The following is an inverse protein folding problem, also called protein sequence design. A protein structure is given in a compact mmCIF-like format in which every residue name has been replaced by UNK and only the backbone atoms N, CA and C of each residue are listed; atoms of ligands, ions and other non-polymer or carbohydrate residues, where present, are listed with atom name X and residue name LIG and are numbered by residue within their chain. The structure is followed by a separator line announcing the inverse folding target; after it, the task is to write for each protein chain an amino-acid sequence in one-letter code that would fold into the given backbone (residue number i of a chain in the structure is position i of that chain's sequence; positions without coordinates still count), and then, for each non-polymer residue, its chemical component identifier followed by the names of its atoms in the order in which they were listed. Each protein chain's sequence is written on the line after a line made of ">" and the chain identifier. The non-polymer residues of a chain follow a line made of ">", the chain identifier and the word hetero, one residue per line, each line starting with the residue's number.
data_IF_950938236637
#
_entry.id   IF_950938236637
#
_cell.length_a   1.000
_cell.length_b   1.000
_cell.length_c   1.000
_cell.angle_alpha   90.00
_cell.angle_beta   90.00
_cell.angle_gamma   90.00
#
_symmetry.space_group_name_H-M   'P 1'
#
loop_
_entity.id
_entity.type
_entity.pdbx_description
1 polymer ?
#
# COMPACT_ATOMS: atom_id res chain seq x y z
N UNK A 1 23.04 4.97 17.03
CA UNK A 1 22.08 5.40 18.35
C UNK A 1 21.05 6.15 16.91
N UNK A 2 19.66 5.80 17.32
CA UNK A 2 18.56 6.25 16.32
C UNK A 2 18.06 7.16 17.19
N UNK A 3 18.07 8.60 16.67
CA UNK A 3 18.19 10.19 17.61
C UNK A 3 16.53 10.04 17.07
N UNK A 4 16.06 9.90 18.77
CA UNK A 4 14.45 10.44 18.49
C UNK A 4 14.18 11.40 18.22
N UNK A 5 12.79 11.73 17.99
CA UNK A 5 12.25 12.82 17.19
C UNK A 5 12.19 14.46 17.79
N UNK A 6 12.81 15.47 17.13
CA UNK A 6 13.34 16.76 17.75
C UNK A 6 11.99 17.32 18.33
N UNK A 7 12.53 17.83 19.67
CA UNK A 7 11.25 18.28 20.81
C UNK A 7 10.69 19.16 19.65
N UNK A 8 11.00 20.05 18.62
CA UNK A 8 9.89 20.58 17.60
C UNK A 8 8.75 19.89 17.47
N UNK A 9 9.38 18.63 16.49
CA UNK A 9 8.59 17.45 15.66
C UNK A 9 7.52 17.01 16.86
N UNK A 10 8.26 16.58 18.22
CA UNK A 10 6.65 16.48 19.53
C UNK A 10 5.94 17.06 19.77
N UNK A 11 6.62 18.62 19.73
CA UNK A 11 5.58 19.72 20.11
C UNK A 11 4.53 19.78 18.71
N UNK A 12 4.46 19.46 17.69
CA UNK A 12 3.99 19.30 16.23
C UNK A 12 2.99 18.00 16.40
N UNK A 13 3.54 16.71 16.88
CA UNK A 13 2.67 16.01 17.05
C UNK A 13 1.49 15.60 17.93
N UNK A 14 2.08 16.58 18.84
CA UNK A 14 1.50 17.27 20.15
C UNK A 14 0.02 18.00 19.51
N UNK A 15 0.44 18.57 18.34
CA UNK A 15 -0.85 19.80 18.50
C UNK A 15 -2.18 18.74 17.47
N UNK A 16 -3.46 19.61 17.67
CA UNK A 16 -4.75 19.12 17.20
C UNK A 16 -4.65 18.50 15.95
N UNK A 17 -4.11 19.47 15.54
CA UNK A 17 -3.40 19.38 13.70
C UNK A 17 -2.80 18.17 13.34
N UNK A 18 -1.78 17.61 14.22
CA UNK A 18 -0.99 16.07 14.07
C UNK A 18 -1.13 15.23 14.70
N UNK A 19 -1.79 15.30 15.74
CA UNK A 19 -2.27 14.27 17.31
C UNK A 19 -2.33 12.85 16.37
N UNK A 20 -3.03 12.81 15.33
CA UNK A 20 -3.58 11.93 14.62
C UNK A 20 -2.49 10.71 13.71
N UNK A 21 -1.00 11.59 13.28
CA UNK A 21 0.21 11.02 12.95
C UNK A 21 0.58 10.37 13.46
N UNK A 22 0.89 10.66 14.96
CA UNK A 22 1.43 10.06 16.31
C UNK A 22 1.27 8.71 16.52
N UNK A 23 -0.23 8.44 16.41
CA UNK A 23 -0.71 7.38 16.48
C UNK A 23 -0.94 6.42 15.01
N UNK A 24 -1.27 7.04 14.08
CA UNK A 24 -1.12 6.54 12.63
C UNK A 24 0.46 5.87 13.11
N UNK A 25 1.46 5.96 13.18
CA UNK A 25 3.21 5.93 12.97
C UNK A 25 3.16 5.12 14.02
N UNK A 26 3.03 4.61 15.19
CA UNK A 26 3.08 3.92 16.23
C UNK A 26 2.29 2.92 16.32
N UNK A 27 1.23 2.58 15.23
CA UNK A 27 0.33 1.65 14.91
C UNK A 27 0.74 0.59 13.67
N UNK A 28 0.85 1.45 12.57
CA UNK A 28 0.97 1.14 11.33
C UNK A 28 2.33 0.55 10.52
N UNK A 29 3.48 1.90 11.54
CA UNK A 29 4.12 1.56 10.48
C UNK A 29 5.64 1.14 11.39
N UNK A 30 6.49 0.49 10.84
CA UNK A 30 7.76 -0.28 11.37
C UNK A 30 8.39 0.50 12.72
N UNK A 31 8.64 1.88 12.13
CA UNK A 31 9.80 2.74 12.87
C UNK A 31 8.70 4.02 13.35
N UNK A 32 8.91 4.18 14.85
CA UNK A 32 8.60 5.69 14.87
C UNK A 32 8.96 6.57 13.90
N UNK A 33 8.97 8.03 14.54
CA UNK A 33 9.65 9.59 13.61
C UNK A 33 11.18 9.13 14.42
N UNK A 34 11.94 9.90 14.05
CA UNK A 34 13.63 10.02 14.32
C UNK A 34 13.28 11.56 13.61
N UNK A 35 14.24 12.19 14.11
CA UNK A 35 14.52 13.49 13.79
C UNK A 35 15.25 13.74 12.35
N UNK A 36 15.51 12.55 11.92
CA UNK A 36 16.04 12.95 10.45
C UNK A 36 15.51 12.61 9.80
N UNK A 37 13.81 12.15 10.00
CA UNK A 37 12.67 11.85 9.06
C UNK A 37 12.43 12.74 8.17
N UNK A 38 12.88 14.16 9.45
CA UNK A 38 11.67 15.83 9.18
C UNK A 38 13.06 16.99 8.07
N UNK A 39 12.81 18.03 7.51
CA UNK A 39 13.74 19.05 6.98
C UNK A 39 13.66 19.99 8.45
N UNK A 40 15.13 20.06 8.50
CA UNK A 40 15.44 21.55 9.21
C UNK A 40 14.57 23.12 8.93
N UNK A 41 14.90 23.95 9.99
CA UNK A 41 14.30 24.69 9.39
C UNK A 41 14.98 25.92 8.55
N UNK A 42 16.16 25.83 8.40
CA UNK A 42 17.48 25.96 7.08
C UNK A 42 17.09 25.81 5.38
N UNK A 43 16.83 23.96 5.96
CA UNK A 43 16.33 23.22 4.76
C UNK A 43 14.54 24.14 4.32
N UNK A 44 13.61 24.48 4.94
CA UNK A 44 12.84 24.48 4.46
C UNK A 44 13.03 26.37 4.24
N UNK A 45 13.92 26.75 4.72
CA UNK A 45 14.13 28.09 4.15
C UNK A 45 14.61 27.53 2.22
N UNK A 46 15.30 26.95 2.22
CA UNK A 46 16.14 27.13 0.75
C UNK A 46 15.21 26.08 0.24
N UNK A 47 14.39 25.65 0.69
CA UNK A 47 13.35 24.86 -0.08
C UNK A 47 12.22 26.59 -0.73
N UNK A 48 11.64 26.85 0.02
CA UNK A 48 11.23 28.35 -0.24
C UNK A 48 11.81 29.34 -0.90
N UNK A 49 13.35 29.41 -0.92
CA UNK A 49 14.09 30.19 -1.83
C UNK A 49 13.97 29.63 -3.19
N UNK A 50 14.36 28.27 -2.97
CA UNK A 50 14.40 27.36 -4.39
C UNK A 50 13.08 27.39 -5.35
N UNK A 51 11.82 27.64 -4.80
CA UNK A 51 10.81 27.52 -5.20
C UNK A 51 10.36 29.28 -5.69
N UNK A 52 10.48 30.01 -4.83
CA UNK A 52 10.42 31.61 -5.32
C UNK A 52 9.14 31.67 -4.68
N UNK A 53 8.71 30.78 -3.33
CA UNK A 53 7.54 31.00 -3.15
C UNK A 53 7.34 29.89 -1.76
N UNK A 54 6.75 31.41 -0.86
CA UNK A 54 5.92 31.23 0.39
C UNK A 54 5.75 29.27 0.92
N UNK A 55 6.32 28.03 1.21
CA UNK A 55 5.61 27.00 1.68
C UNK A 55 4.03 27.37 2.79
N UNK A 56 3.11 27.02 2.34
CA UNK A 56 2.05 27.22 3.42
C UNK A 56 2.60 26.14 4.52
N UNK A 57 2.19 27.17 5.65
CA UNK A 57 2.55 26.48 6.97
C UNK A 57 2.47 25.35 7.46
N UNK A 58 1.18 24.76 6.76
CA UNK A 58 0.81 23.04 7.00
C UNK A 58 1.55 22.48 6.33
N UNK A 59 2.16 22.77 5.43
CA UNK A 59 3.07 22.24 4.65
C UNK A 59 4.57 22.00 4.98
N UNK A 60 4.86 22.90 5.04
CA UNK A 60 6.01 23.75 6.15
C UNK A 60 6.37 22.39 7.26
N UNK A 61 5.39 22.29 8.17
CA UNK A 61 5.35 21.84 9.04
C UNK A 61 5.21 20.16 8.83
N UNK A 62 4.87 19.75 7.55
CA UNK A 62 4.49 18.54 7.01
C UNK A 62 5.80 17.93 6.91
N UNK A 63 6.57 18.65 6.00
CA UNK A 63 7.85 18.80 5.93
C UNK A 63 8.80 18.51 6.87
N UNK A 64 8.90 19.30 7.73
CA UNK A 64 9.52 19.66 9.38
C UNK A 64 9.02 17.99 9.83
N UNK A 65 8.22 17.40 9.57
CA UNK A 65 7.79 16.00 10.34
C UNK A 65 8.54 14.73 10.10
N UNK A 66 8.26 14.92 7.99
CA UNK A 66 8.27 13.88 7.62
C UNK A 66 8.78 13.79 6.20
N UNK A 67 9.22 15.17 6.03
CA UNK A 67 9.90 15.32 4.60
C UNK A 67 10.74 14.72 3.92
N UNK A 68 11.43 13.70 4.84
CA UNK A 68 13.05 12.88 4.33
C UNK A 68 12.29 11.73 4.27
N UNK A 69 10.90 10.80 4.76
CA UNK A 69 10.46 10.16 4.57
C UNK A 69 9.28 9.37 3.97
N UNK A 70 8.53 10.51 3.12
CA UNK A 70 7.87 10.60 1.96
C UNK A 70 8.23 9.71 1.03
N UNK A 71 7.32 8.62 0.49
CA UNK A 71 7.72 7.57 -0.30
C UNK A 71 6.19 7.47 -1.30
N UNK A 72 6.83 7.33 -2.54
CA UNK A 72 5.76 6.97 -3.58
C UNK A 72 5.23 5.08 -3.40
N UNK A 73 3.68 5.23 -3.35
CA UNK A 73 3.12 3.96 -3.48
C UNK A 73 2.75 3.43 -4.39
N UNK A 74 1.11 4.60 -4.30
CA UNK A 74 0.27 3.89 -6.05
C UNK A 74 0.46 5.35 -6.09
N UNK A 75 0.43 6.72 -5.50
CA UNK A 75 0.38 8.04 -5.86
C UNK A 75 1.77 8.56 -5.33
N UNK A 76 2.28 9.76 -5.74
CA UNK A 76 3.29 10.14 -5.11
C UNK A 76 2.86 11.51 -4.56
N UNK A 77 3.72 11.70 -3.09
CA UNK A 77 3.83 12.70 -2.70
C UNK A 77 4.34 13.94 -3.14
N UNK A 78 4.66 15.29 -2.39
CA UNK A 78 5.42 16.14 -2.85
C UNK A 78 6.91 15.78 -1.74
N UNK A 79 7.93 15.39 -2.01
CA UNK A 79 9.04 15.74 -0.87
C UNK A 79 9.71 17.09 -1.37
N UNK A 80 10.90 17.56 -0.62
CA UNK A 80 11.41 18.73 -0.64
C UNK A 80 12.04 18.34 -1.73
N UNK A 81 12.39 17.63 -2.71
CA UNK A 81 13.16 17.52 -3.41
C UNK A 81 12.54 17.52 -4.84
N UNK A 82 10.99 17.45 -4.35
CA UNK A 82 9.77 16.90 -5.66
C UNK A 82 8.72 18.34 -5.90
N UNK A 83 8.85 18.72 -4.76
CA UNK A 83 7.90 19.74 -4.95
C UNK A 83 7.81 21.59 -5.58
N UNK A 84 7.30 20.97 -6.39
CA UNK A 84 6.98 22.66 -7.57
C UNK A 84 6.13 23.54 -7.36
N UNK A 85 6.26 24.96 -7.91
CA UNK A 85 5.18 25.49 -7.87
C UNK A 85 4.86 25.92 -9.56
N UNK A 86 2.84 25.79 -9.51
CA UNK A 86 2.76 25.34 -11.01
C UNK A 86 1.56 26.74 -10.73
N UNK A 87 1.48 27.60 -11.81
CA UNK A 87 0.34 28.74 -11.75
C UNK A 87 0.27 29.24 -10.52
N UNK A 88 1.55 29.72 -9.47
CA UNK A 88 1.01 29.77 -8.38
C UNK A 88 0.29 29.40 -7.06
N UNK A 89 0.11 28.04 -7.69
CA UNK A 89 -0.08 26.55 -6.49
C UNK A 89 1.06 25.40 -6.64
N UNK A 90 0.98 25.18 -5.45
CA UNK A 90 2.32 23.78 -4.83
C UNK A 90 1.70 22.85 -5.17
N UNK A 91 2.57 22.13 -5.38
CA UNK A 91 1.58 20.12 -5.74
C UNK A 91 2.20 19.85 -4.68
N UNK A 92 1.31 19.06 -3.84
CA UNK A 92 1.54 18.08 -3.05
C UNK A 92 1.05 16.94 -2.75
N UNK A 93 0.88 16.26 -4.00
CA UNK A 93 0.20 14.91 -4.41
C UNK A 93 -0.32 14.80 -5.69
N UNK A 94 0.33 13.74 -6.71
CA UNK A 94 0.66 13.75 -7.82
C UNK A 94 0.06 12.17 -8.53
N UNK A 95 -1.18 11.86 -8.85
CA UNK A 95 -0.70 10.24 -9.31
C UNK A 95 0.16 10.02 -10.23
N UNK A 96 0.59 8.20 -10.23
CA UNK A 96 1.40 7.84 -10.89
C UNK A 96 1.70 7.85 -12.49
N UNK A 97 0.65 8.38 -12.79
CA UNK A 97 0.24 8.41 -14.35
C UNK A 97 0.27 9.87 -14.79
N UNK A 98 0.23 10.87 -13.34
CA UNK A 98 0.33 12.04 -14.12
C UNK A 98 -1.04 12.51 -14.36
N UNK A 99 -2.15 12.06 -14.08
CA UNK A 99 -3.61 12.36 -15.11
C UNK A 99 -4.47 13.42 -14.05
N UNK A 100 -3.72 13.73 -12.99
CA UNK A 100 -4.05 15.12 -11.40
C UNK A 100 -3.03 15.15 -10.55
N UNK A 101 -3.33 16.16 -10.02
CA UNK A 101 -2.50 16.73 -8.93
C UNK A 101 -3.38 17.43 -7.68
N UNK A 102 -3.20 17.28 -6.65
CA UNK A 102 -3.36 18.15 -5.29
C UNK A 102 -2.72 19.17 -6.01
N UNK A 103 -2.89 20.58 -5.75
CA UNK A 103 -2.06 21.80 -5.25
C UNK A 103 -3.35 22.35 -4.43
N UNK A 104 -2.21 23.74 -3.88
CA UNK A 104 -2.78 24.79 -2.70
C UNK A 104 -1.91 25.82 -2.83
N UNK A 105 -2.46 26.66 -2.41
CA UNK A 105 -2.44 28.36 -2.67
C UNK A 105 -1.19 28.70 -1.38
N UNK A 106 -0.82 29.86 -1.56
CA UNK A 106 0.02 30.34 0.00
C UNK A 106 -0.94 30.05 0.93
N UNK A 107 -0.79 30.06 2.47
CA UNK A 107 -1.58 30.20 3.62
C UNK A 107 -0.99 29.47 4.82
N UNK A 108 -1.62 29.46 5.78
CA UNK A 108 -1.96 28.85 7.39
C UNK A 108 -1.94 27.29 6.92
N UNK A 109 -3.16 27.19 6.27
CA UNK A 109 -4.01 25.64 5.83
C UNK A 109 -4.59 26.08 4.80
N UNK A 110 -4.21 26.15 3.63
CA UNK A 110 -5.30 26.89 2.61
C UNK A 110 -5.70 25.37 1.99
N UNK A 111 -7.03 25.61 1.60
CA UNK A 111 -7.64 24.26 0.77
C UNK A 111 -6.95 24.06 -0.28
N UNK A 112 -7.03 22.46 -0.57
CA UNK A 112 -6.62 22.04 -1.46
C UNK A 112 -7.57 22.19 -2.82
N UNK A 113 -6.91 21.86 -4.14
CA UNK A 113 -7.44 22.00 -5.31
C UNK A 113 -7.10 20.55 -6.32
N UNK A 114 -7.94 20.10 -7.00
CA UNK A 114 -7.30 19.28 -8.19
C UNK A 114 -7.48 19.62 -9.23
N UNK A 115 -6.56 19.74 -10.22
CA UNK A 115 -5.83 20.70 -11.34
C UNK A 115 -6.69 19.84 -12.53
N UNK A 116 -7.78 18.29 -12.57
CA UNK A 116 -8.52 18.17 -13.37
C UNK A 116 -10.05 17.77 -13.72
N UNK A 117 -10.33 17.97 -14.24
CA UNK A 117 -12.17 18.26 -14.07
C UNK A 117 -12.67 16.58 -14.40
N UNK A 118 -11.68 15.33 -14.56
CA UNK A 118 -12.12 13.69 -14.57
C UNK A 118 -12.44 13.83 -13.17
N UNK A 119 -11.61 14.21 -12.37
CA UNK A 119 -11.51 13.79 -10.77
C UNK A 119 -12.48 14.63 -10.03
N UNK A 120 -12.47 14.17 -8.73
CA UNK A 120 -13.56 15.08 -7.86
C UNK A 120 -12.71 14.92 -6.12
N UNK A 121 -11.84 15.76 -6.23
CA UNK A 121 -11.60 16.55 -4.85
C UNK A 121 -12.52 16.59 -3.80
N UNK A 122 -13.20 17.14 -2.69
CA UNK A 122 -13.69 17.61 -1.75
C UNK A 122 -13.01 19.35 -1.21
N UNK A 123 -13.50 19.75 -1.31
CA UNK A 123 -12.90 21.24 -0.71
C UNK A 123 -12.19 20.90 0.34
N UNK A 124 -11.28 20.96 0.79
CA UNK A 124 -10.34 20.08 2.09
C UNK A 124 -9.40 20.86 2.28
N UNK A 125 -8.89 21.01 3.58
CA UNK A 125 -7.96 21.96 4.60
C UNK A 125 -6.46 20.68 3.90
N UNK A 126 -5.28 21.46 3.55
CA UNK A 126 -4.48 20.73 3.03
C UNK A 126 -3.92 19.86 3.92
N UNK A 127 -4.02 19.96 5.84
CA UNK A 127 -3.61 19.26 6.55
C UNK A 127 -4.67 17.89 6.55
N UNK A 128 -6.18 18.26 6.15
CA UNK A 128 -6.97 17.20 6.03
C UNK A 128 -6.22 15.82 4.68
N UNK A 129 -6.05 16.69 3.64
CA UNK A 129 -5.89 16.14 2.55
C UNK A 129 -4.68 15.49 2.78
N UNK A 130 -3.88 15.92 3.35
CA UNK A 130 -2.49 14.73 3.79
C UNK A 130 -2.94 13.45 4.45
N UNK A 131 -3.92 13.76 5.48
CA UNK A 131 -3.96 12.52 6.20
C UNK A 131 -5.21 11.43 5.20
N UNK A 132 -6.10 12.26 4.60
CA UNK A 132 -6.55 11.29 3.38
C UNK A 132 -5.64 10.70 2.49
N UNK A 133 -4.78 11.44 1.72
CA UNK A 133 -3.65 10.80 0.66
C UNK A 133 -2.96 9.70 2.25
N UNK A 134 -2.45 9.71 3.05
CA UNK A 134 -1.27 8.92 3.79
C UNK A 134 -2.54 7.63 4.16
N UNK A 135 -3.41 7.87 4.62
CA UNK A 135 -4.38 7.20 4.68
C UNK A 135 -4.81 5.88 3.44
N UNK A 136 -5.26 6.56 2.61
CA UNK A 136 -5.17 5.88 1.23
C UNK A 136 -4.05 5.14 0.38
N UNK A 137 -2.82 6.15 0.78
CA UNK A 137 -1.66 5.09 0.26
C UNK A 137 -1.28 3.92 1.16
N UNK A 138 -1.29 4.48 2.44
CA UNK A 138 -1.31 3.19 3.53
C UNK A 138 -2.45 1.75 3.10
N UNK A 139 -3.63 2.10 2.98
CA UNK A 139 -4.30 1.40 2.72
C UNK A 139 -4.00 0.41 1.16
N UNK A 140 -3.57 1.18 0.51
CA UNK A 140 -3.59 0.29 -0.99
C UNK A 140 -1.72 -0.07 -0.44
N UNK A 141 -0.99 -0.05 0.15
CA UNK A 141 0.22 -0.65 0.28
C UNK A 141 -0.34 -1.75 1.11
N UNK A 142 -1.02 -1.70 2.35
CA UNK A 142 -1.38 -3.14 2.62
C UNK A 142 -2.15 -4.06 1.96
N UNK A 143 -3.24 -3.94 1.55
CA UNK A 143 -4.10 -4.41 0.22
C UNK A 143 -3.38 -4.79 -0.90
N UNK A 144 -2.16 -4.35 -1.57
CA UNK A 144 -1.53 -4.61 -2.66
C UNK A 144 -0.20 -5.94 -2.31
N UNK A 145 -0.60 -5.88 -0.85
CA UNK A 145 0.94 -6.82 0.07
C UNK A 145 2.24 -5.85 -0.38
N UNK A 146 2.34 -4.99 -0.50
CA UNK A 146 4.07 -4.71 -0.76
C UNK A 146 4.02 -4.50 1.30
N UNK A 147 3.14 -3.91 1.81
CA UNK A 147 3.94 -4.07 2.88
C UNK A 147 4.24 -2.85 3.22
N UNK A 148 4.13 -1.35 2.37
CA UNK A 148 4.79 -0.02 2.24
C UNK A 148 3.49 0.76 2.26
N UNK A 149 4.15 1.97 2.88
CA UNK A 149 3.15 3.05 3.16
C UNK A 149 3.69 4.14 2.60
N UNK A 150 3.04 5.29 2.56
CA UNK A 150 3.88 6.96 1.89
C UNK A 150 4.87 7.12 3.07
N UNK A 151 4.84 6.62 4.15
CA UNK A 151 5.81 6.89 5.13
C UNK A 151 6.59 5.85 5.64
N UNK A 152 7.15 4.98 4.40
CA UNK A 152 8.13 3.63 4.63
C UNK A 152 7.00 2.43 4.87
N UNK A 153 8.16 1.45 5.46
CA UNK A 153 7.65 -0.17 5.70
C UNK A 153 6.88 -0.22 6.76
N UNK A 154 5.15 -1.07 6.35
CA UNK A 154 4.20 -1.12 7.19
C UNK A 154 4.65 -2.13 8.56
N UNK A 155 4.45 -2.24 9.64
CA UNK A 155 4.51 -3.00 10.33
C UNK A 155 4.03 -4.97 10.46
N UNK A 156 4.65 -5.73 10.89
CA UNK A 156 4.63 -6.78 10.45
C UNK A 156 3.18 -7.47 10.79
N UNK A 157 2.50 -6.66 11.33
CA UNK A 157 1.64 -7.05 11.90
C UNK A 157 0.14 -6.52 11.07
N UNK A 158 0.70 -5.71 10.18
CA UNK A 158 -0.27 -4.69 9.04
C UNK A 158 -0.62 -5.74 8.45
N UNK A 159 -2.12 -6.50 7.92
CA UNK A 159 -2.79 -7.24 6.70
C UNK A 159 -3.99 -6.31 5.74
N UNK A 160 -3.76 -6.30 4.71
CA UNK A 160 -4.91 -5.83 3.87
C UNK A 160 -5.35 -6.92 3.29
N UNK A 161 -6.23 -6.59 2.45
CA UNK A 161 -6.68 -7.28 0.76
C UNK A 161 -8.03 -6.53 0.30
N UNK A 162 -8.48 -7.31 -0.35
CA UNK A 162 -9.91 -6.52 -1.67
C UNK A 162 -10.82 -7.61 -1.61
N UNK A 163 -11.83 -7.07 -1.30
CA UNK A 163 -13.11 -8.08 -1.73
C UNK A 163 -13.67 -7.25 -3.23
N UNK A 164 -13.20 -7.96 -4.06
CA UNK A 164 -13.90 -7.39 -5.66
C UNK A 164 -15.31 -8.18 -5.99
N UNK A 165 -15.17 -9.18 -4.94
CA UNK A 165 -16.75 -9.62 -5.59
C UNK A 165 -17.90 -9.29 -4.27
N UNK A 166 -17.62 -8.73 -3.64
CA UNK A 166 -18.35 -8.75 -2.37
C UNK A 166 -19.91 -7.64 -3.04
N UNK A 167 -20.99 -8.49 -2.21
CA UNK A 167 -22.19 -8.23 -2.74
C UNK A 167 -22.59 -6.57 -1.81
N UNK A 168 -23.29 -5.45 -2.19
CA UNK A 168 -23.45 -4.34 -1.67
C UNK A 168 -24.04 -4.25 -0.50
N UNK A 169 -25.12 -5.36 -0.04
CA UNK A 169 -25.73 -5.49 1.24
C UNK A 169 -24.30 -6.26 2.30
N UNK A 170 -23.23 -7.10 2.01
CA UNK A 170 -21.93 -7.16 2.31
C UNK A 170 -21.07 -5.87 2.59
N UNK A 171 -20.63 -5.24 1.77
CA UNK A 171 -20.35 -3.99 1.75
C UNK A 171 -20.61 -2.97 2.52
N UNK A 172 -22.52 -2.49 2.84
CA UNK A 172 -22.61 -1.88 3.60
C UNK A 172 -22.61 -2.33 4.94
N UNK A 173 -22.84 -3.55 5.16
CA UNK A 173 -23.08 -4.12 6.74
C UNK A 173 -21.66 -4.24 7.03
N UNK A 174 -20.87 -4.30 6.76
CA UNK A 174 -18.51 -4.04 6.90
C UNK A 174 -18.66 -2.70 7.20
N UNK A 175 -18.81 -1.61 6.14
CA UNK A 175 -18.89 -0.50 6.71
C UNK A 175 -19.78 0.40 8.14
N UNK A 176 -20.87 -0.81 7.80
CA UNK A 176 -21.81 0.05 9.28
C UNK A 176 -21.43 -0.43 10.71
N UNK A 177 -20.27 -1.08 10.81
CA UNK A 177 -19.92 -1.59 11.80
C UNK A 177 -18.73 -0.33 12.35
N UNK A 178 -18.11 0.29 11.29
CA UNK A 178 -16.70 0.92 11.34
C UNK A 178 -17.19 2.58 11.29
N UNK A 179 -16.89 3.77 12.49
CA UNK A 179 -17.29 5.03 12.15
C UNK A 179 -16.82 5.57 11.18
N UNK A 180 -17.10 6.25 10.47
CA UNK A 180 -16.67 6.97 9.14
C UNK A 180 -15.31 8.01 9.78
N UNK A 181 -14.37 7.71 9.02
CA UNK A 181 -13.31 8.70 9.67
C UNK A 181 -13.36 9.76 9.15
N UNK A 182 -12.98 11.11 9.91
CA UNK A 182 -13.02 12.50 9.37
C UNK A 182 -11.78 12.96 8.98
N UNK A 183 -11.50 12.43 7.85
CA UNK A 183 -10.61 12.71 6.96
C UNK A 183 -11.75 12.57 4.99
N UNK A 184 -10.92 13.12 4.06
CA UNK A 184 -11.69 12.94 3.03
C UNK A 184 -11.14 11.90 2.74
N UNK A 185 -12.30 11.52 1.37
CA UNK A 185 -11.69 10.17 0.18
C UNK A 185 -10.62 10.87 -0.28
N UNK A 186 -10.07 10.05 -1.16
CA UNK A 186 -9.28 10.27 -2.41
C UNK A 186 -9.82 10.81 -3.69
N UNK A 187 -9.38 11.06 -4.51
CA UNK A 187 -9.62 11.30 -5.90
C UNK A 187 -10.40 10.85 -6.70
N UNK A 188 -10.75 9.45 -6.68
CA UNK A 188 -10.90 8.12 -7.16
C UNK A 188 -12.21 8.22 -6.09
N UNK A 189 -12.10 7.73 -5.12
CA UNK A 189 -13.37 7.88 -4.20
C UNK A 189 -13.51 8.77 -3.13
N UNK A 190 -14.30 9.80 -3.89
CA UNK A 190 -14.79 11.14 -2.92
C UNK A 190 -15.40 10.58 -1.40
N UNK A 191 -15.98 9.16 -1.23
CA UNK A 191 -16.59 9.34 0.03
C UNK A 191 -15.26 8.86 0.90
N UNK A 192 -15.25 9.58 2.41
CA UNK A 192 -14.84 9.24 3.50
C UNK A 192 -14.54 8.19 3.91
N UNK A 193 -13.27 6.83 4.17
CA UNK A 193 -13.00 5.48 4.43
C UNK A 193 -13.81 5.54 5.88
N UNK A 194 -13.89 4.24 6.64
CA UNK A 194 -14.65 3.63 7.59
C UNK A 194 -12.71 2.97 8.09
N UNK A 195 -13.23 3.02 9.90
CA UNK A 195 -12.27 3.05 10.54
C UNK A 195 -12.73 3.25 12.07
N UNK A 196 -10.96 2.47 12.80
CA UNK A 196 -11.13 2.73 14.23
C UNK A 196 -9.86 2.79 15.24
N UNK A 197 -8.64 3.22 14.20
CA UNK A 197 -7.68 3.15 14.38
C UNK A 197 -6.67 2.25 13.93
N UNK A 198 -7.23 1.17 14.31
CA UNK A 198 -6.49 -0.26 13.61
C UNK A 198 -7.24 -0.91 13.13
N UNK A 199 -7.96 -0.37 12.19
CA UNK A 199 -9.02 -0.71 10.88
C UNK A 199 -8.87 0.24 9.76
N UNK A 200 -8.51 0.10 8.45
CA UNK A 200 -9.28 0.73 7.48
C UNK A 200 -10.39 0.32 6.26
N UNK A 201 -11.01 1.03 5.91
CA UNK A 201 -12.13 0.54 5.16
C UNK A 201 -12.58 1.56 3.88
N UNK A 202 -12.52 0.93 2.32
CA UNK A 202 -13.04 1.96 1.62
C UNK A 202 -13.92 1.22 0.57
N UNK A 203 -14.79 1.34 0.48
CA UNK A 203 -15.74 1.49 -0.74
C UNK A 203 -15.04 1.94 -2.49
N UNK A 204 -14.68 0.86 -3.19
CA UNK A 204 -14.21 1.58 -4.06
C UNK A 204 -13.69 0.67 -5.40
N UNK A 205 -12.50 -0.17 -5.86
CA UNK A 205 -13.07 -1.24 -6.58
C UNK A 205 -13.40 -2.70 -6.48
N UNK A 206 -13.93 -2.42 -4.63
CA UNK A 206 -14.75 -3.60 -4.40
C UNK A 206 -14.41 -3.07 -2.47
N UNK A 207 -15.05 -3.96 -1.84
CA UNK A 207 -14.49 -3.39 -0.26
C UNK A 207 -12.72 -3.54 0.12
N UNK A 208 -12.06 -2.47 -0.28
CA UNK A 208 -10.69 -2.38 0.16
C UNK A 208 -10.56 -2.48 1.69
N UNK A 209 -9.84 -2.90 2.29
CA UNK A 209 -9.57 -3.54 3.97
C UNK A 209 -7.79 -3.34 4.28
N UNK A 210 -7.69 -3.07 5.23
CA UNK A 210 -6.03 -2.95 5.90
C UNK A 210 -6.79 -3.09 7.62
N UNK A 211 -6.01 -4.23 8.19
CA UNK A 211 -5.79 -4.13 9.34
C UNK A 211 -4.53 -3.99 10.27
N UNK A 212 -4.43 -3.28 11.12
CA UNK A 212 -2.78 -3.13 12.16
C UNK A 212 -2.76 -4.28 12.98
N UNK A 213 -3.46 -4.98 13.62
CA UNK A 213 -3.53 -5.83 14.63
C UNK A 213 -4.42 -7.24 13.85
N UNK A 214 -4.26 -8.62 15.10
CA UNK A 214 -5.00 -9.55 14.82
C UNK A 214 -6.53 -9.25 15.61
N UNK A 215 -6.42 -8.96 16.39
CA UNK A 215 -7.60 -8.57 17.19
C UNK A 215 -8.61 -7.80 16.00
N UNK A 216 -8.58 -6.83 15.44
CA UNK A 216 -8.94 -5.98 14.24
C UNK A 216 -9.00 -7.06 12.71
N UNK A 217 -8.36 -8.11 12.98
CA UNK A 217 -8.62 -9.01 11.58
C UNK A 217 -9.77 -9.86 11.67
N UNK A 218 -9.55 -10.40 12.87
CA UNK A 218 -10.51 -11.56 13.32
C UNK A 218 -11.90 -10.59 13.59
N UNK A 219 -12.13 -9.17 13.86
CA UNK A 219 -12.88 -8.77 13.82
C UNK A 219 -13.65 -8.66 12.58
N UNK A 220 -12.93 -8.05 11.27
CA UNK A 220 -13.13 -8.03 10.18
C UNK A 220 -13.66 -9.22 9.53
N UNK A 221 -13.23 -10.38 10.02
CA UNK A 221 -13.32 -12.12 9.42
C UNK A 221 -14.46 -12.35 9.68
N UNK A 222 -14.98 -11.79 11.34
CA UNK A 222 -16.48 -12.03 11.55
C UNK A 222 -17.43 -11.69 11.09
N UNK A 223 -16.69 -10.26 10.54
CA UNK A 223 -18.10 -9.66 9.34
C UNK A 223 -18.13 -10.43 8.46
N UNK A 224 -16.96 -10.20 7.51
CA UNK A 224 -16.70 -10.82 6.39
C UNK A 224 -15.93 -12.16 6.00
N UNK A 225 -16.18 -13.11 5.80
CA UNK A 225 -15.11 -14.37 5.69
C UNK A 225 -13.90 -13.84 4.65
N UNK A 226 -13.06 -13.89 5.36
CA UNK A 226 -11.69 -13.76 4.61
C UNK A 226 -11.14 -14.65 4.03
N UNK A 227 -11.19 -15.86 4.49
CA UNK A 227 -10.74 -17.35 4.30
C UNK A 227 -12.37 -18.27 4.03
N UNK A 228 -13.64 -17.95 3.47
CA UNK A 228 -14.78 -18.74 3.56
C UNK A 228 -14.14 -20.23 3.00
N UNK A 229 -15.13 -21.04 3.57
CA UNK A 229 -14.76 -22.96 3.37
C UNK A 229 -14.91 -22.52 1.78
N UNK A 230 -13.84 -23.14 0.94
CA UNK A 230 -14.10 -23.89 -0.36
C UNK A 230 -14.14 -22.42 -0.99
N UNK A 231 -13.22 -21.37 -0.66
CA UNK A 231 -12.83 -20.32 -1.04
C UNK A 231 -12.04 -19.93 -2.13
N UNK A 232 -11.30 -19.30 -2.68
CA UNK A 232 -10.71 -19.17 -3.95
C UNK A 232 -9.03 -18.60 -3.25
N UNK A 233 -8.51 -19.20 -3.85
CA UNK A 233 -7.18 -18.87 -3.08
C UNK A 233 -5.70 -18.70 -4.67
N UNK A 234 -4.91 -17.94 -4.65
CA UNK A 234 -3.97 -17.39 -5.15
C UNK A 234 -2.77 -18.78 -4.73
N UNK A 235 -2.13 -19.44 -5.69
CA UNK A 235 -1.05 -19.78 -5.60
C UNK A 235 -0.02 -19.12 -6.35
N UNK A 236 1.13 -18.67 -6.11
CA UNK A 236 2.04 -18.05 -6.67
C UNK A 236 3.67 -19.43 -6.77
N UNK A 237 4.11 -19.22 -7.93
CA UNK A 237 5.31 -19.72 -8.23
C UNK A 237 6.88 -18.84 -8.74
N UNK A 238 7.41 -18.33 -7.75
CA UNK A 238 8.44 -17.77 -8.15
C UNK A 238 9.86 -17.97 -8.72
N UNK A 239 10.62 -18.14 -9.44
CA UNK A 239 12.05 -18.99 -9.91
C UNK A 239 12.53 -17.74 -10.74
N UNK A 240 13.94 -17.75 -9.90
CA UNK A 240 15.34 -17.02 -10.09
C UNK A 240 15.81 -16.82 -11.59
N UNK A 241 15.94 -15.93 -11.83
CA UNK A 241 16.52 -15.56 -13.50
C UNK A 241 17.48 -16.59 -13.69
N UNK A 242 18.42 -16.85 -13.04
CA UNK A 242 19.75 -17.96 -13.24
C UNK A 242 19.16 -19.25 -14.11
N UNK A 243 17.83 -19.89 -13.84
CA UNK A 243 17.38 -21.33 -14.06
C UNK A 243 17.47 -21.16 -15.65
N UNK A 244 18.33 -22.28 -15.79
CA UNK A 244 18.68 -22.36 -17.19
C UNK A 244 17.48 -22.81 -18.63
N UNK A 245 16.44 -22.65 -18.39
CA UNK A 245 14.87 -22.58 -19.00
C UNK A 245 14.14 -21.61 -19.14
N UNK A 246 14.64 -20.34 -19.12
CA UNK A 246 13.98 -19.21 -18.50
C UNK A 246 13.48 -18.93 -20.13
N UNK A 247 14.31 -19.29 -21.31
CA UNK A 247 13.94 -18.78 -22.99
C UNK A 247 12.49 -19.49 -23.38
N UNK A 248 12.34 -20.59 -22.20
CA UNK A 248 10.83 -22.07 -22.62
C UNK A 248 10.51 -21.63 -21.48
N UNK A 249 10.55 -20.55 -20.28
CA UNK A 249 9.50 -20.13 -19.18
C UNK A 249 9.02 -19.02 -19.65
N UNK A 250 9.24 -18.04 -21.06
CA UNK A 250 8.94 -16.86 -21.17
C UNK A 250 8.56 -16.94 -22.76
N UNK A 251 7.16 -16.90 -22.82
CA UNK A 251 6.43 -16.40 -24.27
C UNK A 251 6.60 -15.34 -24.66
N UNK A 252 6.36 -15.05 -26.46
CA UNK A 252 7.16 -13.89 -27.54
C UNK A 252 6.52 -13.04 -26.77
N UNK A 253 6.06 -12.56 -25.66
CA UNK A 253 5.64 -10.98 -25.44
C UNK A 253 6.46 -10.89 -23.99
N UNK A 254 6.90 -11.54 -23.82
CA UNK A 254 7.84 -11.34 -21.93
C UNK A 254 7.09 -11.42 -21.17
N UNK A 255 5.57 -12.35 -21.20
CA UNK A 255 5.29 -12.78 -20.35
C UNK A 255 5.35 -14.30 -20.10
N UNK A 256 5.04 -14.51 -18.90
CA UNK A 256 5.16 -15.93 -18.71
C UNK A 256 4.27 -17.25 -19.38
N UNK A 257 4.96 -17.89 -19.44
CA UNK A 257 4.32 -19.22 -20.85
C UNK A 257 3.83 -20.33 -19.83
N UNK A 258 2.55 -20.22 -19.08
CA UNK A 258 2.19 -21.33 -18.37
C UNK A 258 1.58 -22.12 -18.99
N UNK A 259 1.90 -22.58 -20.08
CA UNK A 259 2.07 -23.71 -21.01
C UNK A 259 3.55 -25.01 -20.16
N UNK A 260 4.54 -23.73 -19.88
CA UNK A 260 5.49 -24.90 -19.51
C UNK A 260 5.49 -25.46 -18.06
N UNK A 261 4.39 -25.25 -17.52
CA UNK A 261 4.17 -25.40 -16.09
C UNK A 261 2.45 -26.15 -16.51
N UNK A 262 2.48 -27.27 -17.00
CA UNK A 262 0.94 -28.05 -17.06
C UNK A 262 0.40 -28.18 -15.71
N UNK A 263 -0.55 -27.62 -15.45
CA UNK A 263 -1.55 -27.62 -14.22
C UNK A 263 -2.34 -28.34 -15.39
N UNK A 264 -3.29 -29.42 -14.29
CA UNK A 264 -4.78 -29.49 -14.72
C UNK A 264 -5.67 -28.53 -14.43
N UNK A 265 -6.27 -28.26 -15.48
CA UNK A 265 -7.48 -27.09 -15.23
C UNK A 265 -8.45 -27.30 -14.63
N UNK A 266 -8.91 -28.32 -13.88
CA UNK A 266 -10.24 -28.43 -12.94
C UNK A 266 -9.39 -28.13 -11.63
N UNK A 267 -7.93 -28.38 -11.83
CA UNK A 267 -7.00 -27.84 -10.25
C UNK A 267 -7.24 -26.36 -10.19
N UNK A 268 -6.86 -25.43 -11.36
CA UNK A 268 -6.00 -24.54 -11.09
C UNK A 268 -6.49 -23.47 -12.78
N UNK A 269 -6.89 -22.41 -12.51
CA UNK A 269 -6.86 -21.45 -13.37
C UNK A 269 -5.20 -20.11 -13.80
N UNK A 270 -4.59 -20.21 -14.62
CA UNK A 270 -3.95 -18.98 -15.32
C UNK A 270 -4.63 -18.08 -14.32
N UNK A 271 -3.58 -16.98 -13.90
CA UNK A 271 -4.05 -15.78 -13.58
C UNK A 271 -3.17 -14.66 -13.97
N UNK A 272 -1.97 -14.38 -13.25
CA UNK A 272 -0.81 -13.33 -13.77
C UNK A 272 0.55 -13.70 -13.72
N UNK A 273 0.97 -12.80 -14.65
CA UNK A 273 2.33 -13.29 -14.25
C UNK A 273 3.51 -12.21 -15.00
N UNK A 274 4.66 -12.02 -14.48
CA UNK A 274 5.87 -11.06 -14.82
C UNK A 274 6.97 -11.61 -14.70
N UNK A 275 7.71 -10.79 -15.34
CA UNK A 275 9.00 -11.00 -15.54
C UNK A 275 9.83 -9.77 -15.10
N UNK A 276 10.52 -9.92 -14.34
CA UNK A 276 11.60 -9.04 -14.02
C UNK A 276 12.68 -9.24 -14.12
N UNK A 277 14.12 -8.83 -13.61
CA UNK A 277 15.23 -8.32 -14.03
C UNK A 277 16.00 -9.97 -12.89
N UNK A 278 15.17 -10.11 -12.20
CA UNK A 278 15.33 -11.01 -10.64
C UNK A 278 15.10 -12.56 -10.64
N UNK A 279 13.38 -12.35 -11.02
CA UNK A 279 13.00 -13.61 -11.01
C UNK A 279 11.73 -13.40 -12.61
N UNK A 280 10.87 -14.78 -12.35
CA UNK A 280 9.74 -14.95 -13.05
C UNK A 280 8.78 -15.17 -12.49
N UNK A 281 7.97 -14.68 -12.52
CA UNK A 281 6.36 -15.42 -11.47
C UNK A 281 5.28 -15.68 -12.37
N UNK A 282 4.82 -16.72 -11.73
CA UNK A 282 3.79 -17.34 -12.11
C UNK A 282 2.16 -17.34 -11.17
N UNK A 283 0.88 -16.77 -11.21
CA UNK A 283 0.32 -16.89 -10.55
C UNK A 283 -1.03 -18.11 -10.74
N UNK A 284 -1.73 -18.87 -10.31
CA UNK A 284 -2.74 -19.79 -10.51
C UNK A 284 -3.73 -19.40 -9.45
N UNK A 285 -5.31 -19.35 -9.47
CA UNK A 285 -6.22 -19.26 -8.99
C UNK A 285 -6.68 -20.84 -8.56
N UNK A 286 -7.19 -21.21 -7.84
CA UNK A 286 -8.02 -22.65 -7.30
C UNK A 286 -8.60 -22.54 -6.19
N UNK A 287 -9.53 -23.44 -5.63
CA UNK A 287 -10.15 -23.35 -4.77
C UNK A 287 -9.25 -24.69 -3.77
N UNK A 288 -8.07 -25.15 -4.30
CA UNK A 288 -7.33 -26.98 -3.71
C UNK A 288 -5.80 -26.31 -3.61
N UNK A 289 -5.90 -24.93 -2.55
CA UNK A 289 -3.98 -24.81 -2.83
C UNK A 289 -3.03 -25.61 -2.41
N UNK A 290 -3.06 -26.66 -1.70
CA UNK A 290 -1.97 -27.58 -1.35
C UNK A 290 -1.76 -28.55 -2.32
N UNK A 291 -2.98 -29.11 -3.41
CA UNK A 291 -2.98 -29.79 -4.32
C UNK A 291 -2.38 -29.24 -5.45
N UNK A 292 -2.50 -27.91 -5.21
CA UNK A 292 -2.55 -27.12 -6.37
C UNK A 292 -0.88 -26.82 -6.33
N UNK A 293 -0.18 -26.20 -5.19
CA UNK A 293 1.10 -26.08 -4.75
C UNK A 293 2.16 -27.87 -4.81
N UNK A 294 1.20 -28.72 -4.61
CA UNK A 294 1.87 -29.92 -4.65
C UNK A 294 2.29 -30.45 -6.17
N UNK A 295 1.27 -30.22 -7.22
CA UNK A 295 1.20 -30.43 -8.55
C UNK A 295 2.47 -29.14 -9.31
N UNK A 296 2.28 -27.69 -8.87
CA UNK A 296 2.99 -26.94 -9.15
C UNK A 296 5.11 -27.14 -8.90
N UNK A 297 4.76 -27.75 -7.21
CA UNK A 297 6.33 -28.56 -7.33
C UNK A 297 6.73 -29.57 -7.87
N UNK A 298 5.89 -30.53 -8.40
CA UNK A 298 6.21 -31.81 -8.71
C UNK A 298 6.24 -31.46 -10.49
N UNK A 299 5.57 -30.68 -11.41
CA UNK A 299 6.12 -30.20 -12.24
C UNK A 299 6.98 -29.55 -12.89
N UNK A 300 7.94 -28.63 -11.81
CA UNK A 300 9.37 -28.38 -11.64
C UNK A 300 10.23 -29.51 -11.98
N UNK A 301 11.62 -29.50 -12.73
CA UNK A 301 12.62 -30.39 -12.72
C UNK A 301 13.19 -30.15 -11.06
N UNK A 302 13.72 -30.91 -10.73
CA UNK A 302 14.68 -31.24 -9.26
C UNK A 302 15.62 -29.99 -9.42
N UNK A 303 16.34 -29.43 -10.14
CA UNK A 303 17.39 -28.70 -9.85
C UNK A 303 16.71 -26.69 -10.14
N UNK A 304 15.30 -26.90 -10.18
CA UNK A 304 14.81 -26.03 -10.52
C UNK A 304 14.06 -25.80 -8.77
N UNK A 305 13.45 -26.90 -8.52
CA UNK A 305 12.07 -26.80 -7.81
C UNK A 305 13.23 -26.37 -6.01
N UNK A 306 14.61 -27.04 -5.90
CA UNK A 306 15.13 -25.99 -5.04
C UNK A 306 15.23 -24.97 -5.11
N UNK A 307 15.36 -23.87 -5.66
CA UNK A 307 15.11 -22.73 -5.68
C UNK A 307 14.22 -21.96 -6.18
N UNK A 308 12.70 -22.76 -5.85
CA UNK A 308 11.63 -22.47 -6.31
C UNK A 308 11.16 -21.47 -5.32
N UNK A 309 10.41 -20.66 -4.98
CA UNK A 309 9.79 -20.07 -3.82
C UNK A 309 7.95 -20.52 -4.26
N UNK A 310 7.76 -21.12 -3.72
CA UNK A 310 5.72 -22.11 -3.71
C UNK A 310 5.39 -20.41 -2.70
N UNK A 311 4.15 -19.91 -3.14
CA UNK A 311 3.32 -19.58 -2.01
C UNK A 311 1.91 -18.97 -2.10
N UNK A 312 1.44 -18.99 -1.01
CA UNK A 312 -0.46 -19.15 -1.59
C UNK A 312 -0.92 -17.59 -0.52
N UNK A 313 -2.17 -17.37 -0.85
CA UNK A 313 -3.18 -16.55 -0.02
C UNK A 313 -4.32 -16.80 -0.55
N UNK A 314 -5.33 -16.49 -0.02
CA UNK A 314 -6.59 -15.98 0.12
C UNK A 314 -7.20 -15.49 -0.95
N UNK A 315 -7.71 -15.46 -1.80
CA UNK A 315 -7.75 -14.11 -2.99
C UNK A 315 -8.49 -12.88 -2.10
N UNK A 316 -8.92 -12.88 -0.94
CA UNK A 316 -9.36 -11.81 -0.32
C UNK A 316 -8.48 -11.04 0.61
N UNK A 317 -7.27 -11.93 0.82
CA UNK A 317 -5.80 -11.27 1.93
C UNK A 317 -4.81 -10.70 0.37
N UNK A 318 -4.16 -10.01 0.69
CA UNK A 318 -2.97 -8.95 0.27
C UNK A 318 -1.22 -10.26 0.35
N UNK A 319 -1.32 -11.26 2.23
CA UNK A 319 -0.14 -11.42 2.05
C UNK A 319 -0.15 -12.95 1.57
N UNK A 320 1.11 -13.42 1.30
CA UNK A 320 1.76 -14.07 1.10
C UNK A 320 2.12 -15.06 1.85
N UNK A 321 1.58 -16.66 2.19
CA UNK A 321 2.51 -17.49 2.95
C UNK A 321 3.16 -18.13 2.13
N UNK A 322 3.95 -18.14 2.89
CA UNK A 322 5.15 -19.00 2.02
C UNK A 322 4.91 -20.70 2.86
N UNK A 323 5.18 -21.80 1.75
CA UNK A 323 5.08 -23.18 2.65
C UNK A 323 6.71 -23.45 2.67
N UNK A 324 7.05 -24.10 3.71
CA UNK A 324 8.65 -24.60 3.81
C UNK A 324 8.84 -25.00 2.69
N UNK A 325 10.48 -24.60 2.13
CA UNK A 325 10.97 -25.45 0.99
C UNK A 325 11.61 -26.67 2.40
N UNK A 326 11.53 -28.11 1.56
CA UNK A 326 12.10 -29.23 2.16
C UNK A 326 13.64 -29.32 2.57
N UNK A 327 14.05 -27.82 2.65
CA UNK A 327 15.43 -27.59 2.88
C UNK A 327 15.40 -26.02 3.84
N UNK A 328 15.50 -26.84 5.45
CA UNK A 328 15.63 -25.02 6.18
C UNK A 328 16.60 -24.55 6.09
N UNK A 329 16.62 -23.46 5.97
CA UNK A 329 16.78 -22.40 7.68
C UNK A 329 15.86 -21.20 7.41
N UNK A 330 15.29 -21.29 8.86
CA UNK A 330 14.44 -20.53 8.93
C UNK A 330 15.24 -19.22 9.17
N UNK A 331 14.39 -17.98 8.46
CA UNK A 331 14.59 -16.87 8.74
C UNK A 331 13.48 -16.17 8.93
N UNK A 332 12.99 -16.29 10.44
CA UNK A 332 11.48 -15.34 10.76
C UNK A 332 12.00 -13.90 10.84
N UNK A 333 11.00 -13.81 9.80
CA UNK A 333 10.74 -11.95 9.33
C UNK A 333 9.07 -11.67 9.76
#
# INVERSE_FOLDING_TARGET
>A
MTDRASRRQLDLLGSPRWQWLDELLRIWYVRALDSADGCSPDELADISAHLNFVLPATLAEWFELVGHRLESVQDAPATPLTVRVQDGLVSVWTENQAVWALLVGAGIDPTCQIDSSDFCFPATPLSQALHGMTLSDTLVGAWGGNGRGPLGDLASSVVGGVIEDAADDEVARVLSAFPQLKVPGNPFYNVPPHGDGTTILRDGIGLEWAVATAEAFEHINALVPLEPSGGRYRVSLELPMAVARQVGLIGRSAIPDFNAIHLPSELARPATGSVSQLSTSFEWETAQPEKCMSAVRNALPETERALAKITYRPERIAHWRTVESDGGVDDER
#
